data_IF_715971537446
#
_entry.id   IF_715971537446
#
_cell.length_a   1.000
_cell.length_b   1.000
_cell.length_c   1.000
_cell.angle_alpha   90.00
_cell.angle_beta   90.00
_cell.angle_gamma   90.00
#
_symmetry.space_group_name_H-M   'P 1'
#
loop_
_entity.id
_entity.type
_entity.pdbx_description
1 polymer ?
#
# COMPACT_ATOMS: atom_id res chain seq x y z
N UNK A 1 15.21 -29.85 -9.85
CA UNK A 1 14.01 -29.20 -8.77
C UNK A 1 14.06 -28.38 -7.55
N UNK A 2 14.50 -27.39 -7.20
CA UNK A 2 14.76 -26.64 -5.88
C UNK A 2 13.53 -26.44 -4.81
N UNK A 3 13.37 -27.51 -3.88
CA UNK A 3 12.20 -26.85 -2.89
C UNK A 3 12.57 -25.95 -1.78
N UNK A 4 11.77 -24.96 -1.50
CA UNK A 4 11.85 -24.34 -0.44
C UNK A 4 10.61 -24.49 0.54
N UNK A 5 10.62 -23.99 1.85
CA UNK A 5 9.56 -24.22 2.85
C UNK A 5 9.55 -23.16 3.24
N UNK A 6 8.32 -22.67 3.76
CA UNK A 6 7.82 -21.37 4.48
C UNK A 6 6.86 -21.90 5.37
N UNK A 7 6.49 -20.94 6.25
CA UNK A 7 4.75 -20.83 7.02
C UNK A 7 4.17 -20.03 5.98
N UNK A 8 4.43 -19.06 5.62
CA UNK A 8 4.05 -18.40 4.58
C UNK A 8 4.44 -17.54 3.63
N UNK A 9 3.80 -18.06 2.20
CA UNK A 9 4.34 -17.55 0.63
C UNK A 9 3.44 -15.90 0.71
N UNK A 10 4.17 -14.88 0.74
CA UNK A 10 3.81 -13.66 -0.05
C UNK A 10 4.30 -13.61 -1.62
N UNK A 11 3.28 -13.57 -2.75
CA UNK A 11 3.12 -13.53 -3.37
C UNK A 11 2.99 -11.73 -4.17
N UNK A 12 4.28 -11.14 -3.95
CA UNK A 12 4.19 -9.53 -4.69
C UNK A 12 5.18 -8.74 -3.68
N UNK A 13 6.39 -8.53 -4.26
CA UNK A 13 7.42 -7.44 -3.75
C UNK A 13 7.24 -6.41 -3.79
N UNK A 14 6.67 -5.75 -3.90
CA UNK A 14 5.70 -4.31 -3.98
C UNK A 14 5.86 -3.99 -1.92
N UNK A 15 4.91 -2.86 -2.37
CA UNK A 15 5.00 -2.04 -1.03
C UNK A 15 3.95 -3.00 -0.28
N UNK A 16 2.95 -3.34 -0.58
CA UNK A 16 1.73 -4.20 0.37
C UNK A 16 2.47 -5.24 0.69
N UNK A 17 3.12 -6.42 -0.52
CA UNK A 17 3.80 -7.87 0.30
C UNK A 17 5.09 -7.35 1.22
N UNK A 18 5.71 -6.76 0.90
CA UNK A 18 6.95 -6.45 1.72
C UNK A 18 6.63 -5.76 3.21
N UNK A 19 5.45 -5.10 3.29
CA UNK A 19 4.94 -4.26 4.83
C UNK A 19 4.34 -5.62 5.56
N UNK A 20 3.46 -6.23 4.18
CA UNK A 20 2.76 -7.86 4.73
C UNK A 20 3.99 -9.03 5.46
N UNK A 21 5.12 -9.12 5.01
CA UNK A 21 6.51 -9.71 5.22
C UNK A 21 7.09 -9.17 6.22
N UNK A 22 7.18 -8.07 6.48
CA UNK A 22 7.76 -7.36 8.10
C UNK A 22 6.67 -7.77 8.90
N UNK A 23 5.36 -7.99 8.52
CA UNK A 23 4.35 -7.88 9.67
C UNK A 23 4.80 -9.19 10.38
N UNK A 24 4.68 -10.29 9.02
CA UNK A 24 4.22 -11.85 9.41
C UNK A 24 5.87 -12.13 10.20
N UNK A 25 7.15 -11.51 9.79
CA UNK A 25 8.81 -11.95 10.32
C UNK A 25 8.50 -11.09 11.86
N UNK A 26 8.17 -9.94 11.88
CA UNK A 26 8.48 -9.70 13.40
C UNK A 26 6.97 -10.43 14.43
N UNK A 27 6.36 -11.10 13.79
CA UNK A 27 5.59 -12.25 14.95
C UNK A 27 5.88 -13.36 14.73
N UNK A 28 7.28 -13.30 14.23
CA UNK A 28 8.19 -14.85 13.99
C UNK A 28 7.85 -16.05 13.05
N UNK A 29 7.11 -15.60 11.94
CA UNK A 29 6.16 -16.26 11.18
C UNK A 29 7.55 -16.47 10.19
N UNK A 30 7.86 -17.84 9.71
CA UNK A 30 8.55 -18.01 8.53
C UNK A 30 8.09 -17.65 6.69
N UNK A 31 8.80 -16.86 6.12
CA UNK A 31 7.81 -16.17 5.81
C UNK A 31 8.95 -16.11 4.24
N UNK A 32 8.71 -15.83 2.93
CA UNK A 32 9.18 -16.63 1.77
C UNK A 32 8.40 -15.76 1.14
N UNK A 33 8.75 -14.35 -0.15
CA UNK A 33 8.33 -13.39 -0.80
C UNK A 33 8.84 -13.95 -2.20
N UNK A 34 8.34 -14.02 -2.74
CA UNK A 34 8.25 -14.34 -3.92
C UNK A 34 7.26 -12.99 -5.09
N UNK A 35 8.76 -12.77 -5.71
CA UNK A 35 8.27 -10.72 -6.81
C UNK A 35 8.92 -11.19 -8.23
N UNK A 36 7.92 -11.00 -9.32
CA UNK A 36 8.55 -10.85 -10.83
C UNK A 36 8.88 -10.04 -11.20
N UNK A 37 9.19 -8.80 -10.25
CA UNK A 37 10.01 -7.57 -10.59
C UNK A 37 11.30 -7.91 -9.46
N UNK A 38 12.09 -6.79 -10.03
CA UNK A 38 13.59 -6.76 -9.48
C UNK A 38 13.62 -5.62 -8.09
N UNK A 39 14.03 -5.37 -7.16
CA UNK A 39 13.68 -4.57 -5.96
C UNK A 39 13.11 -3.29 -6.53
N UNK A 40 14.16 -2.76 -7.70
CA UNK A 40 14.08 -1.09 -7.37
C UNK A 40 12.55 -0.45 -8.87
N UNK A 41 12.06 -1.87 -9.16
CA UNK A 41 11.03 -1.79 -10.63
C UNK A 41 9.45 -1.92 -10.06
N UNK A 42 9.38 -2.12 -9.16
CA UNK A 42 7.88 -2.10 -7.96
C UNK A 42 7.64 -0.47 -8.00
N UNK A 43 6.58 -0.33 -8.69
CA UNK A 43 5.83 0.80 -8.71
C UNK A 43 5.99 1.84 -7.54
N UNK A 44 5.71 1.39 -5.90
CA UNK A 44 6.13 1.90 -4.45
C UNK A 44 7.63 2.38 -4.81
N UNK A 45 8.32 1.71 -5.05
CA UNK A 45 9.77 2.62 -5.36
C UNK A 45 10.12 3.35 -6.24
N UNK A 46 9.24 3.12 -7.56
CA UNK A 46 9.40 3.95 -8.35
C UNK A 46 8.57 5.55 -8.34
N UNK A 47 7.50 5.74 -7.28
CA UNK A 47 7.39 6.32 -6.78
C UNK A 47 7.92 7.78 -6.15
N UNK A 48 7.81 8.76 -7.00
CA UNK A 48 8.74 10.15 -6.30
C UNK A 48 8.02 11.39 -5.19
N UNK A 49 7.01 10.89 -5.26
CA UNK A 49 5.47 11.38 -4.53
C UNK A 49 5.72 11.15 -2.92
N UNK A 50 5.03 11.64 -2.30
CA UNK A 50 4.81 10.98 -0.71
C UNK A 50 3.32 9.85 -0.90
N UNK A 51 2.55 10.59 0.00
CA UNK A 51 1.24 9.36 0.29
C UNK A 51 0.56 10.53 0.85
N UNK A 52 -0.44 11.36 0.03
CA UNK A 52 -1.40 12.28 0.21
C UNK A 52 -1.90 11.66 1.96
N UNK A 53 -2.22 12.93 2.89
CA UNK A 53 -2.97 12.60 4.09
C UNK A 53 -3.43 13.97 4.89
N UNK A 54 -4.45 13.80 4.68
CA UNK A 54 -5.20 14.91 5.66
C UNK A 54 -5.10 15.25 6.68
N UNK A 55 -3.84 15.67 7.46
CA UNK A 55 -4.01 15.97 8.55
C UNK A 55 -3.92 17.41 8.68
N UNK A 56 -4.20 18.47 8.34
CA UNK A 56 -4.02 19.59 8.75
C UNK A 56 -3.37 20.16 8.87
N UNK A 57 -2.37 19.92 8.62
CA UNK A 57 -0.51 20.59 8.71
C UNK A 57 0.05 21.83 8.06
N UNK A 58 -0.65 21.84 6.81
CA UNK A 58 -0.69 23.25 6.15
C UNK A 58 -1.74 23.84 5.73
N UNK A 59 -2.83 23.74 5.83
CA UNK A 59 -4.42 23.97 5.87
C UNK A 59 -4.90 23.43 7.05
N UNK A 60 -5.08 24.14 8.00
CA UNK A 60 -6.33 23.78 9.27
C UNK A 60 -7.53 23.56 8.90
N UNK A 61 -8.31 23.60 7.60
CA UNK A 61 -9.46 23.72 7.13
C UNK A 61 -9.41 22.05 6.33
N UNK A 62 -8.12 21.96 6.10
CA UNK A 62 -8.27 20.58 5.69
C UNK A 62 -8.80 19.13 6.21
N UNK A 63 -9.49 18.33 5.59
CA UNK A 63 -10.03 16.98 6.41
C UNK A 63 -10.28 16.21 5.77
N UNK A 64 -10.10 14.49 6.33
CA UNK A 64 -9.99 13.59 5.50
C UNK A 64 -11.75 13.84 4.47
N UNK A 65 -12.25 14.08 5.29
CA UNK A 65 -13.61 14.41 4.06
C UNK A 65 -13.49 15.26 2.99
N UNK A 66 -12.46 15.95 2.67
CA UNK A 66 -12.37 17.05 1.68
C UNK A 66 -11.52 15.80 0.96
N UNK A 67 -10.30 14.95 1.39
CA UNK A 67 -9.32 14.51 0.31
C UNK A 67 -10.31 13.24 -0.21
N UNK A 68 -11.40 13.02 0.29
CA UNK A 68 -11.86 11.61 0.32
C UNK A 68 -12.89 12.13 -0.97
N UNK A 69 -13.83 13.42 -0.63
CA UNK A 69 -14.30 14.16 -1.52
C UNK A 69 -13.88 14.14 -3.36
N UNK A 70 -12.41 14.80 -3.05
CA UNK A 70 -11.87 15.07 -4.11
C UNK A 70 -11.53 13.83 -5.09
N UNK A 71 -10.57 12.68 -4.12
CA UNK A 71 -10.03 11.47 -3.90
C UNK A 71 -11.74 10.92 -5.41
N UNK A 72 -13.12 10.84 -5.04
CA UNK A 72 -13.93 10.39 -5.24
C UNK A 72 -14.63 11.32 -6.95
N UNK A 73 -14.15 12.67 -6.84
CA UNK A 73 -14.25 13.66 -7.79
C UNK A 73 -13.63 13.47 -9.18
N UNK A 74 -12.29 13.54 -8.38
CA UNK A 74 -11.23 12.62 -9.50
C UNK A 74 -11.42 11.46 -10.48
N UNK A 75 -11.96 10.97 -9.62
CA UNK A 75 -12.08 9.27 -10.13
C UNK A 75 -13.39 9.25 -11.11
N UNK A 76 -14.00 10.49 -11.25
CA UNK A 76 -15.29 10.21 -12.21
C UNK A 76 -16.53 9.46 -11.49
N UNK A 77 -16.42 9.18 -10.24
CA UNK A 77 -17.53 8.90 -9.13
C UNK A 77 -17.73 7.32 -9.45
N UNK A 78 -16.28 6.73 -10.62
CA UNK A 78 -16.43 5.35 -10.32
C UNK A 78 -15.90 4.42 -9.46
N UNK A 79 -14.77 5.27 -8.42
CA UNK A 79 -14.30 4.56 -7.06
C UNK A 79 -15.08 3.97 -6.06
N UNK A 80 -14.78 3.34 -5.39
CA UNK A 80 -15.36 2.41 -4.31
C UNK A 80 -16.10 3.56 -3.41
N UNK A 81 -16.66 3.88 -2.74
CA UNK A 81 -16.64 5.32 -2.05
C UNK A 81 -16.12 4.97 -0.74
N UNK A 82 -16.47 3.24 0.06
CA UNK A 82 -16.29 3.26 1.09
C UNK A 82 -14.46 2.58 1.28
N UNK A 83 -14.38 2.23 0.14
CA UNK A 83 -12.86 2.09 -0.27
C UNK A 83 -11.66 3.54 0.10
N UNK A 84 -12.62 4.25 -0.54
CA UNK A 84 -11.91 5.99 -0.52
C UNK A 84 -12.10 6.63 1.06
N UNK A 85 -12.94 6.39 1.34
CA UNK A 85 -13.20 7.09 2.87
C UNK A 85 -12.27 6.04 3.61
N UNK A 86 -12.31 4.95 3.90
CA UNK A 86 -10.83 4.03 4.75
C UNK A 86 -9.45 4.63 4.76
N UNK A 87 -9.20 4.75 3.25
CA UNK A 87 -8.27 5.30 2.67
C UNK A 87 -7.31 6.68 2.89
N UNK A 88 -8.86 7.88 2.73
CA UNK A 88 -8.53 9.14 3.60
C UNK A 88 -8.78 9.19 5.18
#
# INVERSE_FOLDING_TARGET
MKTEKCEALVIGSGGAGLRTAIELHDNNVDVLVVGKCKKRDAHTVLATGGINAALGNMDSKDSWHLHAADSIRDGENINDSVAVEILC
#
